data_IF_552793828184
#
_entry.id   IF_552793828184
#
_cell.length_a   1.000
_cell.length_b   1.000
_cell.length_c   1.000
_cell.angle_alpha   90.00
_cell.angle_beta   90.00
_cell.angle_gamma   90.00
#
_symmetry.space_group_name_H-M   'P 1'
#
loop_
_entity.id
_entity.type
_entity.pdbx_description
1 polymer ?
#
# COMPACT_ATOMS: atom_id res chain seq x y z
N UNK A 1 9.13 5.23 -3.61
CA UNK A 1 9.66 3.94 -2.43
C UNK A 1 9.47 3.00 -3.17
N UNK A 2 9.50 1.71 -2.33
CA UNK A 2 9.47 0.44 -2.66
C UNK A 2 8.78 -0.50 -0.93
N UNK A 3 7.74 -1.03 -0.82
CA UNK A 3 7.53 -2.16 -0.23
C UNK A 3 8.05 -3.18 -0.54
N UNK A 4 8.48 -4.41 0.36
CA UNK A 4 8.69 -5.67 0.09
C UNK A 4 7.74 -6.61 0.81
N UNK A 5 6.79 -7.06 0.16
CA UNK A 5 5.55 -8.14 0.95
C UNK A 5 5.68 -9.62 -0.47
N UNK A 6 5.77 -11.04 1.01
CA UNK A 6 6.30 -12.26 0.45
C UNK A 6 6.84 -12.14 -0.90
N UNK A 7 8.07 -11.61 -1.00
CA UNK A 7 8.57 -11.72 -2.25
C UNK A 7 8.86 -10.67 -3.31
N UNK A 8 7.57 -10.46 -3.03
CA UNK A 8 7.10 -9.13 -3.73
C UNK A 8 7.39 -7.75 -3.99
N UNK A 9 7.72 -7.05 -4.55
CA UNK A 9 7.61 -5.47 -4.70
C UNK A 9 6.61 -4.45 -5.18
N UNK A 10 5.84 -3.54 -3.55
CA UNK A 10 4.52 -2.67 -4.22
C UNK A 10 6.01 -1.33 -4.09
N UNK A 11 5.77 -0.77 -5.58
CA UNK A 11 6.32 0.58 -5.63
C UNK A 11 5.22 1.55 -5.16
N UNK A 12 5.73 2.28 -5.12
CA UNK A 12 4.89 3.77 -4.24
C UNK A 12 5.50 4.85 -4.63
N UNK A 13 5.13 5.63 -5.46
CA UNK A 13 5.94 6.96 -5.91
C UNK A 13 4.96 8.08 -5.32
N UNK A 14 5.92 9.15 -4.55
CA UNK A 14 5.09 10.50 -3.68
C UNK A 14 4.73 11.32 -4.65
N UNK A 15 4.17 11.94 -4.80
CA UNK A 15 2.83 11.86 -3.48
C UNK A 15 2.25 10.89 -3.61
N UNK A 16 1.42 10.33 -2.29
CA UNK A 16 0.40 9.36 -2.54
C UNK A 16 -0.82 10.30 -2.35
N UNK A 17 -1.92 10.76 -3.07
CA UNK A 17 -3.03 11.26 -2.62
C UNK A 17 -4.37 10.67 -1.70
N UNK A 18 -4.41 9.49 -2.48
CA UNK A 18 -5.49 9.07 -1.71
C UNK A 18 -4.70 7.58 -0.94
N UNK A 19 -5.84 6.78 -0.49
CA UNK A 19 -6.16 5.79 0.52
C UNK A 19 -6.30 5.25 0.72
N UNK A 20 -7.61 4.38 0.49
CA UNK A 20 -8.47 3.06 0.55
C UNK A 20 -8.20 2.13 1.30
N UNK A 21 -9.20 1.61 2.14
CA UNK A 21 -8.60 0.05 2.84
C UNK A 21 -10.18 -0.16 3.15
N UNK A 22 -10.02 -2.28 2.67
CA UNK A 22 -11.27 -2.88 2.40
C UNK A 22 -10.78 -4.30 3.09
N UNK A 23 -10.84 -3.81 4.38
CA UNK A 23 -10.53 -5.19 5.12
C UNK A 23 -8.94 -5.78 4.50
N UNK A 24 -8.59 -7.04 4.20
CA UNK A 24 -7.01 -7.24 3.68
C UNK A 24 -6.86 -6.57 2.83
N UNK A 25 -7.47 -5.50 1.72
CA UNK A 25 -7.29 -4.85 0.61
C UNK A 25 -6.79 -3.26 0.98
N UNK A 26 -5.91 -3.11 0.17
CA UNK A 26 -5.24 -1.36 0.14
C UNK A 26 -5.63 -1.28 -0.92
N UNK A 27 -6.16 -0.04 -1.33
CA UNK A 27 -5.64 0.73 -2.86
C UNK A 27 -5.08 2.07 -2.85
N UNK A 28 -4.42 2.73 -3.33
CA UNK A 28 -3.76 3.81 -2.83
C UNK A 28 -3.78 4.83 -4.28
N UNK A 29 -3.49 5.78 -4.51
CA UNK A 29 -3.68 6.83 -5.49
C UNK A 29 -1.93 7.23 -5.55
N UNK A 30 -1.11 6.88 -6.36
CA UNK A 30 0.42 7.95 -6.44
C UNK A 30 0.35 8.68 -7.82
N UNK A 31 1.74 9.09 -8.16
CA UNK A 31 1.90 9.45 -9.14
C UNK A 31 2.05 9.20 -10.63
N UNK A 32 1.82 7.53 -9.99
CA UNK A 32 1.66 6.76 -11.55
C UNK A 32 0.34 5.97 -11.41
N UNK A 33 -0.93 6.20 -10.55
CA UNK A 33 -1.78 6.67 -10.60
C UNK A 33 -2.13 5.59 -9.28
N UNK A 34 -3.21 4.55 -10.10
CA UNK A 34 -4.23 3.66 -8.91
C UNK A 34 -3.44 2.59 -9.27
N UNK A 35 -3.52 2.23 -7.89
CA UNK A 35 -2.71 0.86 -7.19
C UNK A 35 -3.53 0.10 -6.43
N UNK A 36 -3.13 -1.43 -6.21
CA UNK A 36 -4.50 -1.59 -5.43
C UNK A 36 -3.16 -2.91 -4.70
N UNK A 37 -3.08 -3.60 -3.03
CA UNK A 37 -2.47 -4.85 -3.23
C UNK A 37 -3.46 -5.52 -2.18
N UNK A 38 -3.58 -7.24 -2.49
CA UNK A 38 -4.40 -7.56 -1.27
C UNK A 38 -3.87 -8.26 -0.24
N UNK A 39 -3.88 -8.21 1.07
CA UNK A 39 -2.63 -8.66 1.95
C UNK A 39 -3.52 -10.56 2.40
N UNK A 40 -2.26 -11.19 3.22
CA UNK A 40 -2.88 -12.39 3.70
C UNK A 40 -3.73 -12.31 4.32
N UNK A 41 -3.93 -10.72 5.57
CA UNK A 41 -4.48 -10.61 6.81
C UNK A 41 -4.16 -9.17 7.32
N UNK A 42 -5.46 -8.74 8.11
CA UNK A 42 -6.15 -7.39 8.51
C UNK A 42 -4.44 -6.57 8.84
N UNK A 43 -3.52 -7.21 9.86
CA UNK A 43 -2.70 -7.10 10.71
C UNK A 43 -1.41 -6.18 9.42
N UNK A 44 -1.37 -7.27 8.18
CA UNK A 44 -0.42 -7.07 7.02
C UNK A 44 -0.68 -5.55 6.31
N UNK A 45 -2.15 -5.58 6.14
CA UNK A 45 -2.62 -4.33 5.22
C UNK A 45 -2.72 -3.15 6.32
N UNK A 46 -2.61 -2.80 7.62
CA UNK A 46 -2.75 -2.19 8.79
C UNK A 46 -0.95 -1.50 8.36
N UNK A 47 -0.04 -2.65 8.35
CA UNK A 47 1.52 -2.39 8.80
C UNK A 47 1.70 -1.76 7.19
N UNK A 48 1.46 -2.22 6.04
CA UNK A 48 1.60 -1.12 4.75
C UNK A 48 1.12 0.10 5.26
N UNK A 49 -0.58 0.18 5.40
CA UNK A 49 -0.68 1.57 5.34
C UNK A 49 -0.57 2.64 6.52
N UNK A 50 0.61 2.05 7.37
CA UNK A 50 1.41 2.56 8.64
C UNK A 50 2.96 3.03 7.79
N UNK A 51 3.37 2.01 7.32
CA UNK A 51 4.27 2.54 6.16
C UNK A 51 4.34 3.60 5.35
N UNK A 52 2.91 3.34 4.40
CA UNK A 52 2.55 4.47 3.72
C UNK A 52 2.33 5.59 4.17
N UNK A 53 1.72 6.35 5.25
CA UNK A 53 1.57 7.54 5.65
C UNK A 53 2.64 7.79 6.11
N UNK A 54 4.01 7.31 6.93
CA UNK A 54 4.96 7.47 7.77
C UNK A 54 6.07 7.90 6.66
N UNK A 55 6.34 7.27 5.45
CA UNK A 55 7.52 7.53 4.96
C UNK A 55 6.85 8.99 3.52
#
# INVERSE_FOLDING_TARGET
MSYLYNGSQIRVVHPVHSISVNKQSVAFADKQGRQSTKFANAIEAKQFVKWLVNN
#
